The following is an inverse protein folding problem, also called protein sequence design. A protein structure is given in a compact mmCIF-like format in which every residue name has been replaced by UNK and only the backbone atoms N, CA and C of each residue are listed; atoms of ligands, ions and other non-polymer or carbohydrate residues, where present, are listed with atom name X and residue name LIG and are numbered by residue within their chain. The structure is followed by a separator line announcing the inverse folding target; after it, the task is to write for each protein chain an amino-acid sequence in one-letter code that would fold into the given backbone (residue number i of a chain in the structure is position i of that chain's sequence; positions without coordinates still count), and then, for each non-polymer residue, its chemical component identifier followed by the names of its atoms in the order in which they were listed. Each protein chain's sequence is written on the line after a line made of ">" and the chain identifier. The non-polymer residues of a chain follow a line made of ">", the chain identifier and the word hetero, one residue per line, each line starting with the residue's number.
data_IF_214500847432
#
_entry.id   IF_214500847432
#
_cell.length_a   1.000
_cell.length_b   1.000
_cell.length_c   1.000
_cell.angle_alpha   90.00
_cell.angle_beta   90.00
_cell.angle_gamma   90.00
#
_symmetry.space_group_name_H-M   'P 1'
#
loop_
_entity.id
_entity.type
_entity.pdbx_description
1 polymer ?
#
# COMPACT_ATOMS: atom_id res chain seq x y z
N UNK A 1 31.71 5.63 -18.96
CA UNK A 1 30.75 6.89 -18.30
C UNK A 1 29.84 7.07 -18.94
N UNK A 2 28.51 6.37 -18.66
CA UNK A 2 26.81 6.95 -18.79
C UNK A 2 26.55 8.09 -18.38
N UNK A 3 26.12 8.57 -19.18
CA UNK A 3 25.93 9.87 -18.39
C UNK A 3 23.81 9.60 -17.77
N UNK A 4 24.17 10.28 -16.54
CA UNK A 4 22.85 9.37 -15.52
C UNK A 4 22.06 10.53 -16.52
N UNK A 5 21.29 11.06 -17.45
CA UNK A 5 20.22 11.49 -17.73
C UNK A 5 18.77 11.59 -17.45
N UNK A 6 19.14 12.35 -15.92
CA UNK A 6 17.97 12.65 -15.31
C UNK A 6 17.16 13.60 -15.69
N UNK A 7 15.69 12.55 -16.40
CA UNK A 7 14.84 13.41 -17.15
C UNK A 7 14.20 14.02 -15.90
N UNK A 8 14.32 15.64 -15.91
CA UNK A 8 13.66 16.06 -15.18
C UNK A 8 11.99 15.69 -15.70
N UNK A 9 10.68 15.00 -14.67
CA UNK A 9 9.62 14.39 -15.48
C UNK A 9 8.83 15.59 -14.45
N UNK A 10 7.85 16.19 -15.25
CA UNK A 10 7.36 17.15 -14.90
C UNK A 10 5.91 16.28 -14.15
N UNK A 11 6.02 16.43 -12.62
CA UNK A 11 5.20 16.03 -12.14
C UNK A 11 4.25 16.54 -11.21
N UNK A 12 2.88 17.16 -11.70
CA UNK A 12 1.94 17.59 -10.85
C UNK A 12 2.32 17.59 -9.84
N UNK A 13 1.95 18.97 -9.14
CA UNK A 13 1.77 19.20 -7.64
C UNK A 13 1.02 18.33 -6.99
N UNK A 14 -0.40 18.45 -7.22
CA UNK A 14 -1.74 17.87 -7.15
C UNK A 14 -1.33 16.50 -6.89
N UNK A 15 -0.46 15.73 -7.65
CA UNK A 15 -0.47 14.31 -7.62
C UNK A 15 0.68 14.10 -6.60
N UNK A 16 1.96 15.12 -5.95
CA UNK A 16 2.58 14.80 -5.27
C UNK A 16 2.16 15.08 -4.20
N UNK A 17 0.94 15.75 -4.19
CA UNK A 17 0.41 15.50 -2.74
C UNK A 17 -0.89 14.92 -2.21
N UNK A 18 -1.64 14.40 -3.26
CA UNK A 18 -1.94 13.24 -3.34
C UNK A 18 -1.69 11.98 -2.89
N UNK A 19 -0.19 12.27 -3.54
CA UNK A 19 0.41 10.83 -3.14
C UNK A 19 0.76 11.24 -1.19
N UNK A 20 1.67 12.16 -1.04
CA UNK A 20 1.79 12.35 0.45
C UNK A 20 0.86 12.50 1.37
N UNK A 21 -0.59 12.45 1.03
CA UNK A 21 -1.58 12.65 2.08
C UNK A 21 -1.99 11.10 1.72
N UNK A 22 -1.83 10.31 0.91
CA UNK A 22 -2.80 9.01 0.75
C UNK A 22 -2.06 8.41 2.21
N UNK A 23 -3.88 7.73 2.65
CA UNK A 23 -4.25 6.82 3.51
C UNK A 23 -2.93 5.91 3.82
N UNK A 24 -2.09 5.88 4.87
CA UNK A 24 -1.33 4.58 4.69
C UNK A 24 -2.42 3.10 6.06
N UNK A 25 -3.59 3.31 6.30
CA UNK A 25 -4.30 2.76 6.63
C UNK A 25 -5.85 3.22 6.02
N UNK A 26 -6.79 2.31 6.17
CA UNK A 26 -8.70 2.03 6.01
C UNK A 26 -9.17 1.75 6.96
N UNK A 27 -10.50 2.58 7.68
CA UNK A 27 -11.17 1.63 8.11
C UNK A 27 -11.96 1.00 7.66
N UNK A 28 -12.40 0.09 8.30
CA UNK A 28 -13.74 -0.93 7.58
C UNK A 28 -14.59 -1.15 9.22
N UNK A 29 -15.98 -1.49 8.59
CA UNK A 29 -17.01 -1.34 9.53
C UNK A 29 -17.67 -2.49 9.17
N UNK A 30 -17.85 -3.49 10.04
CA UNK A 30 -18.10 -4.98 10.36
C UNK A 30 -18.81 -5.49 11.55
N UNK A 31 -20.04 -5.93 11.83
CA UNK A 31 -20.18 -6.76 12.50
C UNK A 31 -20.57 -5.35 14.19
N UNK A 32 -20.78 -3.96 13.69
CA UNK A 32 -21.05 -2.82 14.46
C UNK A 32 -19.69 -2.17 15.03
N UNK A 33 -18.99 -2.76 14.74
CA UNK A 33 -17.57 -1.97 14.74
C UNK A 33 -16.84 -1.80 13.36
N UNK A 34 -15.58 -0.59 13.51
CA UNK A 34 -15.08 0.03 13.26
C UNK A 34 -13.42 -0.95 13.28
N UNK A 35 -12.38 -0.88 12.20
CA UNK A 35 -11.22 -1.20 12.73
C UNK A 35 -10.27 -1.34 11.22
N UNK A 36 -8.93 -1.09 11.61
CA UNK A 36 -8.58 -0.44 10.90
C UNK A 36 -7.41 -2.22 10.34
N UNK A 37 -7.52 -1.29 8.96
CA UNK A 37 -5.96 -2.12 8.07
C UNK A 37 -5.62 -2.00 7.11
N UNK A 38 -4.55 -2.61 6.26
CA UNK A 38 -3.21 -2.08 5.26
C UNK A 38 -4.58 -1.02 4.14
N UNK A 39 -4.02 -0.38 3.64
CA UNK A 39 -4.49 0.12 2.12
C UNK A 39 -5.06 -0.42 1.47
N UNK A 40 -3.69 -1.40 1.05
CA UNK A 40 -3.72 -2.33 0.30
C UNK A 40 -4.53 -3.63 0.50
N UNK A 41 -4.82 -4.15 1.21
CA UNK A 41 -5.42 -5.38 2.00
C UNK A 41 -6.55 -5.65 0.80
N UNK A 42 -6.43 -6.92 0.50
CA UNK A 42 -6.98 -7.90 -0.18
C UNK A 42 -8.77 -8.19 0.46
N UNK A 43 -8.42 -8.44 1.27
CA UNK A 43 -8.87 -9.29 2.70
C UNK A 43 -8.89 -9.14 3.70
N UNK A 44 -9.54 -9.12 4.80
CA UNK A 44 -9.61 -8.85 6.41
C UNK A 44 -10.19 -9.40 6.76
N UNK A 45 -9.82 -10.13 8.19
CA UNK A 45 -10.37 -10.75 9.29
C UNK A 45 -11.62 -9.90 10.32
N UNK A 46 -12.52 -10.00 10.08
CA UNK A 46 -13.33 -8.60 11.23
C UNK A 46 -13.04 -10.05 13.21
N UNK A 47 -12.47 -9.09 13.67
CA UNK A 47 -11.89 -9.61 14.88
C UNK A 47 -13.30 -9.85 16.09
N UNK A 48 -14.84 -9.36 15.87
CA UNK A 48 -15.70 -10.19 16.25
C UNK A 48 -16.20 -11.26 15.68
N UNK A 49 -16.48 -11.67 14.70
CA UNK A 49 -17.32 -12.83 13.93
C UNK A 49 -16.02 -13.30 13.54
N UNK A 50 -14.97 -13.23 13.29
CA UNK A 50 -14.23 -14.08 12.43
C UNK A 50 -14.23 -14.37 10.80
N UNK A 51 -15.03 -13.48 10.40
CA UNK A 51 -15.27 -13.76 8.65
C UNK A 51 -14.67 -12.96 7.92
N UNK A 52 -14.10 -13.33 6.93
CA UNK A 52 -13.15 -12.95 6.18
C UNK A 52 -13.88 -12.05 4.96
N UNK A 53 -13.54 -10.63 5.27
CA UNK A 53 -14.36 -9.70 4.15
C UNK A 53 -13.27 -9.34 2.84
N UNK A 54 -13.87 -9.01 1.86
CA UNK A 54 -13.50 -8.91 0.48
C UNK A 54 -13.15 -7.40 0.41
N UNK A 55 -12.35 -6.75 0.58
CA UNK A 55 -12.13 -5.46 0.35
C UNK A 55 -11.63 -4.55 -0.41
N UNK A 56 -11.29 -5.16 -1.74
CA UNK A 56 -10.87 -4.91 -3.09
C UNK A 56 -11.65 -6.24 -3.84
N UNK A 57 -11.83 -5.21 -5.10
CA UNK A 57 -12.13 -6.42 -6.21
C UNK A 57 -10.61 -6.53 -6.88
N UNK A 58 -10.59 -7.92 -7.20
CA UNK A 58 -8.81 -8.17 -8.05
C UNK A 58 -8.43 -7.58 -9.20
N UNK A 59 -8.13 -6.25 -9.00
CA UNK A 59 -7.55 -5.79 -10.05
C UNK A 59 -6.22 -4.81 -9.95
N UNK A 60 -5.41 -4.88 -8.73
CA UNK A 60 -4.23 -4.89 -8.82
C UNK A 60 -3.40 -5.71 -8.87
N UNK A 61 -2.71 -5.99 -10.09
CA UNK A 61 -1.76 -6.91 -10.41
C UNK A 61 -0.25 -6.50 -9.30
N UNK A 62 0.36 -7.40 -8.75
CA UNK A 62 1.38 -6.83 -7.76
C UNK A 62 2.01 -5.80 -7.79
N UNK A 63 2.37 -5.91 -9.15
CA UNK A 63 3.05 -4.63 -10.29
C UNK A 63 2.55 -3.16 -9.35
N UNK A 64 1.68 -2.77 -9.68
CA UNK A 64 0.83 -1.76 -9.39
C UNK A 64 1.25 -1.15 -7.94
N UNK A 65 1.50 -2.62 -6.59
CA UNK A 65 1.17 -2.20 -5.59
C UNK A 65 2.43 -2.02 -5.03
N UNK A 66 3.68 -2.18 -6.10
CA UNK A 66 5.08 -2.09 -6.27
C UNK A 66 5.51 -0.80 -6.33
N UNK A 67 5.09 -0.16 -7.67
CA UNK A 67 5.04 1.06 -7.68
C UNK A 67 4.29 2.63 -6.27
N UNK A 68 3.68 1.35 -5.43
CA UNK A 68 3.05 2.61 -4.17
C UNK A 68 4.26 2.44 -3.55
N UNK A 69 4.69 1.15 -3.15
CA UNK A 69 5.71 1.24 -2.07
C UNK A 69 6.94 1.42 -2.77
N UNK A 70 7.49 1.85 -3.80
CA UNK A 70 8.54 2.15 -4.02
C UNK A 70 8.36 3.84 -3.90
N UNK A 71 7.45 4.36 -3.99
CA UNK A 71 6.61 5.34 -4.25
C UNK A 71 6.75 6.01 -2.43
N UNK A 72 6.38 5.71 -1.62
CA UNK A 72 5.89 5.95 -0.35
C UNK A 72 7.63 5.71 0.52
N UNK A 73 8.49 4.54 -0.21
CA UNK A 73 10.02 4.86 0.04
C UNK A 73 10.51 6.00 -0.34
N UNK A 74 10.36 6.27 -1.34
CA UNK A 74 10.89 7.31 -1.84
C UNK A 74 10.49 8.83 -1.56
N UNK A 75 9.34 8.97 -0.91
CA UNK A 75 9.09 9.81 -0.05
C UNK A 75 9.71 9.91 1.39
N UNK A 76 10.23 9.08 2.30
CA UNK A 76 10.89 8.70 3.40
C UNK A 76 9.68 8.94 4.78
N UNK A 77 8.48 8.32 4.17
CA UNK A 77 7.23 8.33 5.23
C UNK A 77 7.43 6.82 5.98
N UNK A 78 8.66 7.22 7.24
CA UNK A 78 8.34 5.78 8.24
C UNK A 78 7.23 4.71 8.39
N UNK A 79 6.06 5.03 8.16
CA UNK A 79 4.83 4.20 8.28
C UNK A 79 4.87 3.50 7.28
N UNK A 80 4.86 4.11 5.91
CA UNK A 80 4.75 3.41 5.07
C UNK A 80 5.97 2.24 4.84
N UNK A 81 7.48 2.44 5.12
CA UNK A 81 8.17 1.64 5.10
C UNK A 81 8.37 0.63 5.79
N UNK A 82 7.45 0.33 7.13
CA UNK A 82 6.96 -0.25 7.97
C UNK A 82 5.73 -1.43 7.19
N UNK A 83 4.83 -1.04 6.17
CA UNK A 83 4.14 -1.35 5.56
C UNK A 83 4.62 -2.42 4.42
N UNK A 84 5.28 -2.11 3.30
CA UNK A 84 6.50 -2.39 2.28
C UNK A 84 7.32 -3.17 3.07
N UNK A 85 7.98 -3.48 4.13
CA UNK A 85 8.38 -4.32 5.26
C UNK A 85 7.84 -5.12 5.52
N UNK A 86 6.56 -5.45 5.58
CA UNK A 86 5.57 -6.27 6.32
C UNK A 86 5.11 -6.63 4.78
N UNK A 87 4.91 -6.46 3.93
CA UNK A 87 4.10 -7.07 2.02
C UNK A 87 5.84 -8.02 1.53
N UNK A 88 6.83 -7.34 1.88
CA UNK A 88 7.73 -8.31 1.31
C UNK A 88 8.17 -9.78 1.96
N UNK A 89 7.58 -9.55 3.48
CA UNK A 89 8.13 -10.65 4.14
C UNK A 89 6.83 -12.00 3.87
N UNK A 90 5.53 -11.43 3.35
CA UNK A 90 4.54 -12.04 3.37
C UNK A 90 4.87 -12.74 1.64
N UNK A 91 5.71 -11.92 0.96
CA UNK A 91 5.93 -12.63 -0.74
C UNK A 91 7.24 -13.38 -0.64
N UNK A 92 7.68 -13.02 0.20
CA UNK A 92 8.68 -14.40 0.43
C UNK A 92 8.49 -15.77 0.85
N UNK A 93 7.21 -15.76 1.66
CA UNK A 93 6.66 -17.43 1.93
C UNK A 93 5.94 -17.96 1.39
N UNK A 94 5.96 -17.49 0.24
CA UNK A 94 4.87 -17.58 -0.80
C UNK A 94 5.79 -18.19 -1.94
N UNK A 95 7.32 -18.12 -1.63
CA UNK A 95 7.96 -18.83 -2.95
C UNK A 95 8.40 -19.97 -2.36
N UNK A 96 8.56 -20.42 -0.90
CA UNK A 96 9.12 -21.59 -0.45
C UNK A 96 7.94 -23.17 -0.56
#
# INVERSE_FOLDING_TARGET
>A
MATDVVRSLDVPADLIDAVRNFPTHRSVAHCGETFTVGPFEHYATCPQCGERLKLRSFSANYEIEDVFDAVFEWMNDPQAQVIAEARRRVIQVDDD
#
